data_IF_014451156645
#
_entry.id   IF_014451156645
#
_cell.length_a   1.000
_cell.length_b   1.000
_cell.length_c   1.000
_cell.angle_alpha   90.00
_cell.angle_beta   90.00
_cell.angle_gamma   90.00
#
_symmetry.space_group_name_H-M   'P 1'
#
loop_
_entity.id
_entity.type
_entity.pdbx_description
1 polymer ?
#
# COMPACT_ATOMS: atom_id res chain seq x y z
N UNK A 1 30.90 -37.21 -33.97
CA UNK A 1 31.13 -37.21 -32.62
C UNK A 1 29.43 -36.61 -32.57
N UNK A 2 28.75 -37.19 -31.75
CA UNK A 2 27.12 -37.20 -31.16
C UNK A 2 26.86 -36.64 -29.99
N UNK A 3 26.33 -35.67 -30.00
CA UNK A 3 25.89 -34.68 -28.83
C UNK A 3 24.30 -35.49 -28.33
N UNK A 4 24.65 -35.68 -26.97
CA UNK A 4 23.28 -36.15 -26.34
C UNK A 4 23.15 -35.37 -25.39
N UNK A 5 21.87 -34.29 -25.75
CA UNK A 5 21.16 -33.46 -24.89
C UNK A 5 21.04 -33.92 -23.62
N UNK A 6 20.75 -32.28 -22.38
CA UNK A 6 20.50 -32.90 -20.87
C UNK A 6 19.12 -33.42 -21.24
N UNK A 7 18.90 -34.85 -19.93
CA UNK A 7 17.36 -34.98 -20.19
C UNK A 7 16.75 -34.03 -19.46
N UNK A 8 15.98 -33.07 -19.55
CA UNK A 8 15.39 -32.15 -19.08
C UNK A 8 14.05 -33.04 -18.48
N UNK A 9 13.65 -32.91 -17.73
CA UNK A 9 12.50 -33.81 -16.58
C UNK A 9 11.54 -32.84 -16.59
N UNK A 10 10.63 -32.51 -17.64
CA UNK A 10 9.83 -32.23 -18.03
C UNK A 10 8.22 -32.27 -17.16
N UNK A 11 8.46 -31.26 -15.79
CA UNK A 11 7.46 -31.21 -15.03
C UNK A 11 6.39 -30.60 -15.76
N UNK A 12 5.04 -31.13 -15.81
CA UNK A 12 4.19 -30.02 -16.30
C UNK A 12 3.76 -29.19 -15.50
N UNK A 13 3.23 -27.82 -16.19
CA UNK A 13 3.08 -26.41 -15.71
C UNK A 13 1.59 -26.41 -15.33
N UNK A 14 0.69 -27.79 -15.99
CA UNK A 14 -0.69 -27.16 -14.75
C UNK A 14 -1.05 -29.08 -14.60
N UNK A 15 -0.98 -29.36 -13.22
CA UNK A 15 -1.26 -30.39 -12.79
C UNK A 15 -2.84 -30.41 -12.13
N UNK A 16 -2.87 -31.53 -11.37
CA UNK A 16 -4.38 -31.56 -11.03
C UNK A 16 -4.67 -30.13 -10.95
N UNK A 17 -4.26 -30.03 -8.71
CA UNK A 17 -4.54 -28.67 -8.24
C UNK A 17 -4.75 -27.25 -9.45
N UNK A 18 -3.67 -27.14 -10.22
CA UNK A 18 -3.84 -25.87 -11.20
C UNK A 18 -5.01 -26.19 -11.32
N UNK A 19 -5.50 -27.06 -12.47
CA UNK A 19 -6.68 -27.39 -13.32
C UNK A 19 -7.85 -27.35 -12.18
N UNK A 20 -8.02 -27.83 -11.44
CA UNK A 20 -9.28 -27.66 -10.17
C UNK A 20 -9.58 -26.38 -9.40
N UNK A 21 -8.23 -25.44 -9.43
CA UNK A 21 -8.20 -23.30 -9.43
C UNK A 21 -9.04 -23.23 -10.49
N UNK A 22 -8.38 -23.58 -11.55
CA UNK A 22 -8.45 -23.07 -12.54
C UNK A 22 -9.92 -23.17 -13.06
N UNK A 23 -10.67 -24.59 -12.87
CA UNK A 23 -12.31 -24.61 -13.19
C UNK A 23 -13.29 -23.87 -12.09
N UNK A 24 -12.78 -23.49 -10.66
CA UNK A 24 -13.37 -22.31 -9.52
C UNK A 24 -13.78 -21.09 -10.28
N UNK A 25 -13.01 -20.46 -11.37
CA UNK A 25 -12.93 -19.27 -11.63
C UNK A 25 -13.83 -18.76 -12.80
N UNK A 26 -14.61 -19.99 -13.27
CA UNK A 26 -16.03 -19.52 -14.24
C UNK A 26 -17.14 -19.50 -13.38
N UNK A 27 -16.80 -19.85 -11.74
CA UNK A 27 -17.96 -19.30 -11.07
C UNK A 27 -17.32 -18.63 -9.77
N UNK A 28 -16.08 -17.73 -9.82
CA UNK A 28 -15.71 -16.98 -9.11
C UNK A 28 -16.77 -15.96 -8.54
N UNK A 29 -17.18 -15.61 -7.38
CA UNK A 29 -17.89 -14.18 -6.96
C UNK A 29 -16.52 -13.64 -6.59
N UNK A 30 -16.77 -11.83 -6.25
CA UNK A 30 -15.82 -11.19 -5.62
C UNK A 30 -16.28 -11.34 -4.12
N UNK A 31 -15.54 -11.60 -3.40
CA UNK A 31 -15.63 -12.32 -1.88
C UNK A 31 -16.19 -10.78 -1.10
N UNK A 32 -17.04 -11.37 -0.03
CA UNK A 32 -17.67 -10.52 1.14
C UNK A 32 -16.50 -10.00 1.51
N UNK A 33 -16.24 -7.94 1.57
CA UNK A 33 -15.86 -7.51 2.15
C UNK A 33 -14.61 -6.79 1.34
N UNK A 34 -14.48 -7.25 -0.33
CA UNK A 34 -13.59 -6.52 -0.81
C UNK A 34 -13.49 -5.37 -1.19
N UNK A 35 -12.42 -4.73 -0.64
CA UNK A 35 -12.16 -3.36 -0.89
C UNK A 35 -12.12 -3.05 -2.64
N UNK A 36 -12.94 -1.98 -3.21
CA UNK A 36 -12.53 -1.69 -4.90
C UNK A 36 -11.49 -0.73 -4.44
N UNK A 37 -10.81 -0.20 -5.09
CA UNK A 37 -9.68 0.71 -5.43
C UNK A 37 -10.47 1.88 -5.84
N UNK A 38 -10.81 2.88 -5.08
CA UNK A 38 -11.51 3.98 -4.92
C UNK A 38 -10.97 5.29 -4.68
N UNK A 39 -10.14 6.02 -5.46
CA UNK A 39 -9.78 7.17 -5.12
C UNK A 39 -9.92 8.36 -6.01
N UNK A 40 -9.83 9.93 -5.52
CA UNK A 40 -9.30 10.72 -6.57
C UNK A 40 -8.12 10.65 -7.31
N UNK A 41 -8.22 11.41 -8.56
CA UNK A 41 -7.42 12.11 -9.19
C UNK A 41 -5.96 12.43 -8.31
N UNK A 42 -6.30 13.57 -7.74
CA UNK A 42 -5.50 14.23 -6.41
C UNK A 42 -4.58 13.40 -5.57
N UNK A 43 -5.56 12.55 -5.04
CA UNK A 43 -5.17 11.41 -4.31
C UNK A 43 -4.26 10.66 -5.04
N UNK A 44 -4.23 10.19 -6.28
CA UNK A 44 -3.59 8.95 -7.17
C UNK A 44 -1.97 9.68 -7.17
N UNK A 45 -2.42 10.95 -7.58
CA UNK A 45 -1.13 12.05 -8.15
C UNK A 45 -0.56 12.47 -6.74
N UNK A 46 -0.65 12.93 -5.62
CA UNK A 46 -0.10 12.44 -4.13
C UNK A 46 0.49 11.80 -3.46
N UNK A 47 -0.24 10.45 -3.67
CA UNK A 47 0.54 8.96 -3.36
C UNK A 47 1.63 8.66 -4.58
N UNK A 48 1.72 8.98 -5.72
CA UNK A 48 1.99 8.79 -6.82
C UNK A 48 3.46 9.84 -6.76
N UNK A 49 3.52 10.97 -6.25
CA UNK A 49 4.48 12.29 -5.88
C UNK A 49 5.73 11.90 -4.68
N UNK A 50 5.01 11.35 -3.64
CA UNK A 50 5.50 10.63 -2.32
C UNK A 50 6.27 9.77 -2.86
N UNK A 51 6.08 8.76 -3.85
CA UNK A 51 6.78 7.73 -4.31
C UNK A 51 7.93 7.98 -5.09
N UNK A 52 7.30 8.82 -6.13
CA UNK A 52 8.89 9.33 -6.74
C UNK A 52 9.34 10.67 -6.62
N UNK A 53 9.49 11.54 -5.41
CA UNK A 53 10.46 12.45 -5.29
C UNK A 53 10.19 12.49 -3.48
N UNK A 54 12.02 12.08 -3.98
CA UNK A 54 12.43 11.97 -2.47
C UNK A 54 12.28 13.32 -1.26
N UNK A 55 12.41 14.23 -1.67
CA UNK A 55 12.43 15.63 -1.18
C UNK A 55 11.09 15.45 -0.85
N UNK A 56 9.75 15.60 -1.24
CA UNK A 56 8.78 15.54 -0.73
C UNK A 56 8.16 14.56 0.28
N UNK A 57 8.56 13.28 0.64
CA UNK A 57 8.93 12.19 1.07
C UNK A 57 9.27 12.21 2.22
N UNK A 58 10.43 12.98 2.76
CA UNK A 58 11.04 13.47 3.35
C UNK A 58 10.77 14.60 4.05
N UNK A 59 9.72 15.90 3.78
CA UNK A 59 9.02 16.44 3.84
C UNK A 59 7.84 16.07 4.96
N UNK A 60 7.29 15.19 3.95
CA UNK A 60 5.89 14.46 4.64
C UNK A 60 6.72 14.03 5.89
N UNK A 61 7.26 13.33 5.99
CA UNK A 61 7.62 12.48 6.87
C UNK A 61 8.10 13.59 8.32
N UNK A 62 8.69 14.35 7.95
CA UNK A 62 8.67 15.71 9.05
C UNK A 62 7.65 16.21 9.59
N UNK A 63 6.57 16.54 8.37
CA UNK A 63 5.56 17.36 8.61
C UNK A 63 4.53 17.34 7.62
N UNK A 64 3.84 15.84 8.14
CA UNK A 64 2.85 15.51 6.91
C UNK A 64 1.50 16.87 6.82
N UNK A 65 1.62 17.74 8.35
CA UNK A 65 -0.13 18.33 7.91
C UNK A 65 0.56 19.95 7.14
N UNK A 66 1.95 20.44 7.33
CA UNK A 66 1.82 21.66 6.36
C UNK A 66 1.97 21.08 4.74
N UNK A 67 2.46 19.45 4.45
CA UNK A 67 2.92 19.13 3.31
C UNK A 67 1.28 18.84 2.53
N UNK A 68 0.39 18.00 3.61
CA UNK A 68 -1.27 17.78 2.73
C UNK A 68 -1.68 19.19 2.51
N UNK A 69 -2.13 20.29 3.38
CA UNK A 69 -2.32 21.41 3.39
C UNK A 69 -2.23 22.30 2.26
N UNK A 70 -0.63 22.11 1.57
CA UNK A 70 0.19 22.87 0.67
C UNK A 70 -0.34 21.95 -0.82
N UNK A 71 -1.18 20.46 -0.22
CA UNK A 71 -1.44 19.97 -1.64
C UNK A 71 -2.54 20.37 -2.49
N UNK A 72 -2.49 20.79 -3.65
CA UNK A 72 -3.75 21.31 -4.94
C UNK A 72 -5.07 20.07 -4.84
N UNK A 73 -6.10 20.24 -4.58
CA UNK A 73 -6.89 19.43 -5.17
C UNK A 73 -7.64 17.78 -4.33
N UNK A 74 -7.02 17.72 -3.01
CA UNK A 74 -6.99 16.69 -2.15
C UNK A 74 -8.44 17.14 -1.73
N UNK A 75 -9.50 16.48 -1.36
CA UNK A 75 -10.86 16.63 -0.52
C UNK A 75 -10.32 17.15 1.02
N UNK A 76 -11.29 17.30 1.95
CA UNK A 76 -10.70 17.63 3.13
C UNK A 76 -10.90 16.07 4.06
N UNK A 77 -11.09 15.11 3.64
CA UNK A 77 -11.31 13.76 4.15
C UNK A 77 -10.13 13.25 3.56
N UNK A 78 -9.72 13.50 2.70
CA UNK A 78 -8.67 13.14 1.91
C UNK A 78 -7.24 13.98 2.93
N UNK A 79 -7.19 14.91 3.34
CA UNK A 79 -6.83 15.67 3.83
C UNK A 79 -6.52 15.33 5.35
N UNK A 80 -7.43 15.31 5.93
CA UNK A 80 -7.45 14.83 7.62
C UNK A 80 -7.06 13.64 7.52
N UNK A 81 -7.11 12.35 6.97
CA UNK A 81 -6.42 11.25 6.51
C UNK A 81 -5.27 10.92 6.11
N UNK A 82 -4.75 11.60 5.47
CA UNK A 82 -2.83 11.88 5.50
C UNK A 82 -2.70 12.63 6.53
N UNK A 83 -2.91 13.40 7.37
CA UNK A 83 -2.37 13.98 8.49
C UNK A 83 -1.79 12.78 9.47
N UNK A 84 -2.74 11.69 9.41
CA UNK A 84 -2.21 10.62 10.20
C UNK A 84 -1.22 10.37 9.87
N UNK A 85 -0.69 10.08 8.59
CA UNK A 85 0.90 9.42 8.14
C UNK A 85 0.53 7.90 8.23
N UNK A 86 -0.47 7.15 8.32
CA UNK A 86 -1.02 5.75 8.40
C UNK A 86 -1.28 5.36 7.51
N UNK A 87 -0.65 4.12 7.19
CA UNK A 87 -1.10 3.10 6.02
C UNK A 87 -2.39 2.85 6.18
N UNK A 88 -2.98 2.20 7.18
CA UNK A 88 -4.33 2.47 7.45
C UNK A 88 -5.67 3.41 6.70
N UNK A 89 -4.97 4.49 7.56
CA UNK A 89 -5.89 5.71 6.92
C UNK A 89 -6.16 5.43 5.56
N UNK A 90 -4.65 5.54 4.84
CA UNK A 90 -4.61 5.36 2.84
C UNK A 90 -5.19 4.66 2.56
N UNK A 91 -5.28 3.66 3.51
CA UNK A 91 -5.75 2.00 2.88
C UNK A 91 -7.37 2.76 2.95
N UNK A 92 -8.04 3.32 3.82
CA UNK A 92 -9.35 2.97 3.85
C UNK A 92 -9.97 4.63 3.19
N UNK A 93 -9.00 5.56 2.85
CA UNK A 93 -9.35 6.86 1.91
C UNK A 93 -9.21 6.28 0.03
N UNK A 94 -8.46 5.25 0.34
CA UNK A 94 -8.22 4.80 -1.27
C UNK A 94 -9.28 3.81 -1.96
N UNK A 95 -9.85 3.66 -1.08
CA UNK A 95 -10.85 1.84 -1.57
C UNK A 95 -11.95 1.73 -0.70
N UNK A 96 -12.65 1.24 -0.97
CA UNK A 96 -14.40 1.19 -0.74
C UNK A 96 -14.85 -0.21 -0.93
N UNK A 97 -15.86 -0.54 -0.41
CA UNK A 97 -16.20 -2.09 -0.31
C UNK A 97 -17.94 -1.73 -1.38
N UNK A 98 -18.28 -2.70 -2.13
CA UNK A 98 -19.34 -1.95 -2.88
C UNK A 98 -20.59 -1.60 -2.38
N UNK A 99 -21.28 -2.35 -0.94
CA UNK A 99 -21.92 -1.39 -0.24
C UNK A 99 -21.88 0.01 0.46
N UNK A 100 -20.61 0.00 0.46
CA UNK A 100 -20.48 1.80 0.70
C UNK A 100 -20.38 2.75 -0.53
N UNK A 101 -19.78 1.89 -1.67
CA UNK A 101 -20.40 2.36 -2.84
C UNK A 101 -21.56 3.23 -3.13
N UNK A 102 -22.62 1.99 -3.06
CA UNK A 102 -23.90 1.62 -3.26
C UNK A 102 -24.76 2.82 -2.58
N UNK A 103 -24.39 2.65 -1.08
CA UNK A 103 -24.70 3.48 -0.49
C UNK A 103 -24.58 5.29 -0.47
N UNK A 104 -23.85 5.78 -1.00
CA UNK A 104 -22.44 6.73 -1.23
C UNK A 104 -22.14 7.32 0.47
N UNK A 105 -21.86 5.92 1.44
CA UNK A 105 -21.19 6.35 2.53
C UNK A 105 -20.02 7.01 2.10
N UNK A 106 -19.66 7.83 3.47
CA UNK A 106 -18.55 9.11 3.56
C UNK A 106 -18.04 8.65 4.57
N UNK A 107 -16.60 8.72 4.25
CA UNK A 107 -15.45 8.17 5.72
C UNK A 107 -15.53 9.08 7.14
N UNK A 108 -15.63 8.60 8.40
CA UNK A 108 -15.40 9.69 9.43
C UNK A 108 -14.17 9.69 9.78
N UNK A 109 -13.68 10.98 10.03
CA UNK A 109 -12.36 11.34 10.70
C UNK A 109 -11.93 10.05 11.70
N UNK A 110 -13.12 9.54 12.36
CA UNK A 110 -12.65 8.50 13.77
C UNK A 110 -12.80 7.03 13.33
N UNK A 111 -13.29 6.95 11.99
CA UNK A 111 -12.89 5.55 10.89
C UNK A 111 -11.37 5.32 10.45
N UNK A 112 -11.11 6.69 9.95
CA UNK A 112 -9.25 6.94 9.71
C UNK A 112 -8.76 6.71 10.76
N UNK A 113 -8.72 7.74 11.90
CA UNK A 113 -7.90 7.57 13.01
C UNK A 113 -7.78 6.24 13.42
N UNK A 114 -8.83 5.22 13.41
CA UNK A 114 -8.63 3.72 14.05
C UNK A 114 -8.01 3.06 12.86
N UNK A 115 -7.70 3.80 11.42
CA UNK A 115 -7.65 2.02 10.08
C UNK A 115 -6.29 1.63 10.62
N UNK A 116 -6.37 0.16 11.11
CA UNK A 116 -5.33 -0.74 10.95
C UNK A 116 -4.69 -0.67 9.44
N UNK A 117 -3.77 -0.41 8.98
CA UNK A 117 -3.28 -0.85 7.84
C UNK A 117 -2.43 -2.39 7.50
N UNK A 118 -2.76 -2.44 6.49
CA UNK A 118 -1.83 -3.77 5.94
C UNK A 118 0.09 -3.29 6.47
N UNK A 119 -0.23 -4.38 6.88
CA UNK A 119 1.34 -4.49 8.27
C UNK A 119 2.44 -4.04 7.57
N UNK A 120 2.58 -4.14 6.14
CA UNK A 120 3.52 -3.47 5.09
C UNK A 120 4.36 -2.26 5.33
N UNK A 121 3.28 -1.24 5.58
CA UNK A 121 3.96 0.17 5.87
C UNK A 121 4.94 0.67 7.15
N UNK A 122 3.92 -0.15 8.05
CA UNK A 122 4.53 -0.37 9.42
C UNK A 122 6.01 -1.10 9.56
N UNK A 123 6.49 -1.49 9.00
CA UNK A 123 7.32 -2.86 8.91
C UNK A 123 8.39 -1.76 7.79
N UNK A 124 8.50 -1.21 7.19
CA UNK A 124 9.27 0.09 6.59
C UNK A 124 9.97 0.85 7.45
N UNK A 125 8.95 1.36 7.75
CA UNK A 125 9.48 2.60 9.31
C UNK A 125 10.03 2.41 10.20
N UNK A 126 9.85 1.60 10.72
CA UNK A 126 10.24 0.86 11.95
C UNK A 126 11.97 0.77 11.98
N UNK A 127 11.85 -0.20 10.42
CA UNK A 127 13.28 -1.00 10.29
C UNK A 127 14.49 0.31 9.93
N UNK A 128 13.45 1.51 9.02
CA UNK A 128 14.64 3.00 8.82
C UNK A 128 14.67 3.71 9.64
N UNK A 129 13.83 3.60 10.83
CA UNK A 129 14.29 4.35 12.13
C UNK A 129 15.71 3.57 12.82
N UNK A 130 14.92 2.29 13.13
CA UNK A 130 16.15 1.76 13.37
C UNK A 130 17.27 1.11 13.42
N UNK A 131 17.61 1.24 11.50
CA UNK A 131 19.05 1.63 11.23
C UNK A 131 19.44 2.46 11.22
N UNK A 132 19.00 3.77 11.33
CA UNK A 132 19.67 5.25 11.41
C UNK A 132 19.93 5.50 13.37
N UNK A 133 19.08 4.61 13.51
CA UNK A 133 19.70 4.85 15.55
C UNK A 133 20.70 4.03 15.71
N UNK A 134 20.76 2.65 14.66
CA UNK A 134 22.13 1.78 14.75
C UNK A 134 23.33 3.04 14.44
N UNK A 135 23.18 3.24 13.43
CA UNK A 135 23.99 3.88 12.61
C UNK A 135 24.71 5.21 13.45
N UNK A 136 24.12 6.30 14.16
CA UNK A 136 24.44 7.22 14.60
C UNK A 136 24.77 6.25 16.39
N UNK A 137 24.64 5.57 17.01
CA UNK A 137 25.21 4.45 18.44
C UNK A 137 26.14 4.39 17.91
N UNK A 138 27.05 3.29 16.59
CA UNK A 138 27.86 2.91 16.81
C UNK A 138 28.94 3.98 15.54
N UNK A 139 28.18 4.80 14.52
CA UNK A 139 29.31 5.75 14.00
C UNK A 139 29.91 6.70 14.97
N UNK A 140 29.52 7.00 15.85
CA UNK A 140 30.16 8.35 16.85
C UNK A 140 31.69 7.63 17.92
N UNK A 141 31.63 6.58 17.50
CA UNK A 141 32.64 5.67 18.89
C UNK A 141 33.99 5.73 17.89
N UNK A 142 34.27 6.24 16.75
CA UNK A 142 35.75 6.25 16.57
C UNK A 142 36.18 7.85 15.36
N UNK A 143 36.35 8.76 17.01
CA UNK A 143 37.30 9.90 16.29
C UNK A 143 38.32 9.93 17.88
#
# INVERSE_FOLDING_TARGET
MKWVGPKLNIVSACGPYERDVIAQIDTHVTPEGYMKLRTSAAMKKFMTDLALKPKLLEEYVLDPVAVVESAKGLSDVEKSGLKFANGGAVHMLMKATESDIASGRHLTQDEIAKAEGPLGLTVIVTVRVLITVVIIMFGAGSL
#
